data_IF_966919282691
#
_entry.id   IF_966919282691
#
_cell.length_a   1.000
_cell.length_b   1.000
_cell.length_c   1.000
_cell.angle_alpha   90.00
_cell.angle_beta   90.00
_cell.angle_gamma   90.00
#
_symmetry.space_group_name_H-M   'P 1'
#
loop_
_entity.id
_entity.type
_entity.pdbx_description
1 polymer ?
#
# COMPACT_ATOMS: atom_id res chain seq x y z
N UNK A 1 5.60 18.83 -14.85
CA UNK A 1 5.00 17.49 -13.91
C UNK A 1 4.33 18.71 -12.64
N UNK A 2 4.63 19.64 -11.93
CA UNK A 2 4.03 20.34 -10.83
C UNK A 2 2.76 20.47 -11.44
N UNK A 3 2.78 21.54 -12.79
CA UNK A 3 1.92 22.21 -13.04
C UNK A 3 0.36 20.62 -14.12
N UNK A 4 0.95 19.46 -14.26
CA UNK A 4 -0.22 18.65 -14.42
C UNK A 4 -0.80 17.92 -13.17
N UNK A 5 0.29 17.88 -12.34
CA UNK A 5 -0.52 17.44 -10.68
C UNK A 5 -1.51 18.70 -10.18
N UNK A 6 -1.13 20.08 -9.99
CA UNK A 6 -1.78 21.01 -10.04
C UNK A 6 -3.35 20.56 -10.66
N UNK A 7 -3.24 20.56 -12.17
CA UNK A 7 -4.30 20.51 -12.96
C UNK A 7 -5.32 19.24 -12.52
N UNK A 8 -4.88 17.88 -12.39
CA UNK A 8 -5.78 17.81 -11.64
C UNK A 8 -6.42 17.30 -10.39
N UNK A 9 -5.95 18.32 -9.77
CA UNK A 9 -6.04 18.34 -7.98
C UNK A 9 -6.96 16.49 -6.99
N UNK A 10 -5.60 16.13 -7.07
CA UNK A 10 -5.05 15.06 -6.27
C UNK A 10 -5.98 15.20 -4.80
N UNK A 11 -6.70 13.92 -4.26
CA UNK A 11 -6.61 13.61 -3.10
C UNK A 11 -5.55 13.25 -2.36
N UNK A 12 -5.38 14.70 -1.38
CA UNK A 12 -3.97 13.93 -0.65
C UNK A 12 -4.78 13.30 0.85
N UNK A 13 -3.85 12.38 0.72
CA UNK A 13 -4.60 11.20 2.27
C UNK A 13 -3.48 11.41 3.42
N UNK A 14 -4.02 12.36 4.77
CA UNK A 14 -3.27 12.19 5.44
C UNK A 14 -3.13 11.00 6.20
N UNK A 15 -2.15 10.46 6.70
CA UNK A 15 -1.62 9.11 7.26
C UNK A 15 -2.60 9.00 8.92
N UNK A 16 -3.07 8.39 8.81
CA UNK A 16 -3.93 7.68 9.95
C UNK A 16 -3.46 6.97 11.08
N UNK A 17 -3.76 7.02 12.38
CA UNK A 17 -3.38 5.86 13.47
C UNK A 17 -3.65 4.68 12.94
N UNK A 18 -4.63 4.41 12.51
CA UNK A 18 -5.20 2.76 12.09
C UNK A 18 -4.14 2.49 10.71
N UNK A 19 -3.54 3.12 10.00
CA UNK A 19 -3.01 2.95 8.58
C UNK A 19 -1.40 2.93 8.97
N UNK A 20 -0.86 3.81 10.32
CA UNK A 20 0.07 2.92 10.75
C UNK A 20 0.31 2.00 11.46
N UNK A 21 -1.00 1.64 12.23
CA UNK A 21 -0.96 0.15 13.13
C UNK A 21 -1.06 -0.80 12.07
N UNK A 22 -1.67 -0.69 10.74
CA UNK A 22 -2.10 -1.89 9.78
C UNK A 22 -0.56 -1.88 8.96
N UNK A 23 0.41 -0.68 9.11
CA UNK A 23 1.55 -1.03 8.16
C UNK A 23 2.21 -1.64 9.55
N UNK A 24 2.77 -1.40 10.73
CA UNK A 24 3.17 -2.10 11.72
C UNK A 24 2.83 -3.37 11.36
N UNK A 25 1.99 -3.92 11.27
CA UNK A 25 1.20 -5.50 11.17
C UNK A 25 1.86 -6.22 10.02
N UNK A 26 1.85 -5.45 9.07
CA UNK A 26 2.74 -5.89 8.09
C UNK A 26 4.27 -6.52 8.12
N UNK A 27 4.54 -5.44 8.50
CA UNK A 27 6.38 -5.91 9.21
C UNK A 27 6.60 -6.79 10.52
N UNK A 28 5.43 -7.10 11.56
CA UNK A 28 5.12 -8.01 12.59
C UNK A 28 4.94 -8.80 11.84
N UNK A 29 4.38 -8.69 10.87
CA UNK A 29 3.60 -9.97 10.13
C UNK A 29 4.67 -10.97 8.94
N UNK A 30 6.39 -9.99 9.03
CA UNK A 30 7.13 -10.43 8.11
C UNK A 30 7.18 -10.42 6.55
N UNK A 31 5.68 -9.17 6.32
CA UNK A 31 5.56 -9.07 4.99
C UNK A 31 6.41 -8.65 4.10
N UNK A 32 7.04 -7.26 4.42
CA UNK A 32 8.38 -6.62 4.06
C UNK A 32 9.03 -6.54 5.49
N UNK A 33 10.78 -6.55 5.36
CA UNK A 33 11.37 -5.81 6.88
C UNK A 33 10.85 -4.46 7.46
N UNK A 34 11.40 -3.79 8.21
CA UNK A 34 11.50 -2.98 8.73
C UNK A 34 12.26 -1.71 7.86
N UNK A 35 13.75 -1.94 7.16
CA UNK A 35 14.00 -1.42 5.95
C UNK A 35 13.19 -0.69 4.84
N UNK A 36 12.00 -1.57 5.01
CA UNK A 36 11.04 -0.97 3.95
C UNK A 36 9.29 -0.78 4.25
N UNK A 37 9.42 -0.13 5.98
CA UNK A 37 8.46 -0.02 6.09
C UNK A 37 7.43 1.32 5.95
N UNK A 38 7.89 2.34 5.18
CA UNK A 38 6.96 3.09 4.16
C UNK A 38 6.78 2.39 2.87
N UNK A 39 7.11 1.22 2.53
CA UNK A 39 6.41 0.38 1.23
C UNK A 39 4.84 -0.42 2.21
N UNK A 40 4.86 -0.87 3.29
CA UNK A 40 4.30 -0.84 4.27
C UNK A 40 2.99 0.05 4.31
N UNK A 41 3.31 1.03 5.03
CA UNK A 41 2.14 2.47 5.31
C UNK A 41 1.48 2.73 4.00
N UNK A 42 2.30 2.72 3.09
CA UNK A 42 1.65 3.33 1.60
C UNK A 42 0.65 2.00 0.84
N UNK A 43 1.10 0.76 0.94
CA UNK A 43 -0.23 -0.59 1.47
C UNK A 43 -1.46 -0.50 2.18
N UNK A 44 -1.14 -0.01 3.32
CA UNK A 44 -1.60 0.19 4.52
C UNK A 44 -3.15 1.11 4.28
N UNK A 45 -2.36 2.48 4.20
CA UNK A 45 -3.06 3.42 3.31
C UNK A 45 -4.19 3.05 2.06
N UNK A 46 -3.79 2.39 1.19
CA UNK A 46 -4.19 2.09 -0.07
C UNK A 46 -5.52 1.03 0.35
N UNK A 47 -5.46 -0.11 1.69
CA UNK A 47 -6.40 -0.97 2.09
C UNK A 47 -7.19 0.02 2.62
N UNK A 48 -6.92 1.22 4.06
CA UNK A 48 -7.65 1.67 4.31
C UNK A 48 -8.94 2.72 3.79
N UNK A 49 -8.38 3.01 2.57
CA UNK A 49 -8.91 3.79 1.68
C UNK A 49 -9.88 3.30 0.51
N UNK A 50 -9.88 1.53 0.91
CA UNK A 50 -10.54 0.50 0.19
C UNK A 50 -10.19 0.97 -1.33
N UNK A 51 -8.65 0.79 -2.07
CA UNK A 51 -8.94 1.26 -3.39
C UNK A 51 -7.95 -0.17 -4.06
N UNK A 52 -8.62 -0.02 -5.21
CA UNK A 52 -8.39 -1.36 -5.66
C UNK A 52 -7.31 -1.29 -6.82
N UNK A 53 -6.55 0.03 -7.08
CA UNK A 53 -5.03 0.02 -7.19
C UNK A 53 -4.26 0.63 -6.82
N UNK A 54 -2.90 -0.08 -6.49
CA UNK A 54 -2.23 0.55 -5.79
C UNK A 54 -1.02 1.13 -7.11
N UNK A 55 -0.20 2.03 -7.62
CA UNK A 55 0.65 2.04 -8.48
C UNK A 55 1.77 2.72 -8.20
N UNK A 56 2.65 2.52 -8.30
CA UNK A 56 4.30 3.02 -8.19
C UNK A 56 4.96 2.52 -9.12
N UNK A 57 6.05 3.68 -9.04
CA UNK A 57 7.64 3.70 -10.26
C UNK A 57 8.27 3.26 -9.65
N UNK A 58 8.06 2.75 -7.85
CA UNK A 58 9.32 1.98 -7.29
C UNK A 58 8.78 0.91 -6.97
N UNK A 59 8.11 -0.11 -7.60
CA UNK A 59 7.96 -1.89 -7.86
C UNK A 59 8.78 -2.70 -7.19
N UNK A 60 10.02 -2.25 -7.03
CA UNK A 60 11.02 -3.62 -7.16
C UNK A 60 10.83 -4.47 -5.56
N UNK A 61 10.35 -3.21 -4.29
CA UNK A 61 10.03 -4.07 -2.77
C UNK A 61 8.57 -4.69 -2.89
N UNK A 62 8.03 -4.26 -3.77
CA UNK A 62 6.28 -4.51 -3.70
C UNK A 62 5.72 -5.48 -5.14
N UNK A 63 6.27 -5.80 -5.98
CA UNK A 63 6.47 -6.28 -7.37
C UNK A 63 6.20 -7.72 -6.99
N UNK A 64 6.60 -8.49 -6.13
CA UNK A 64 6.75 -9.95 -6.30
C UNK A 64 4.99 -10.47 -5.97
N UNK A 65 4.76 -11.08 -6.75
CA UNK A 65 3.52 -11.51 -6.95
C UNK A 65 3.15 -11.88 -5.24
N UNK A 66 3.68 -13.05 -4.88
CA UNK A 66 4.24 -13.52 -3.35
C UNK A 66 4.03 -12.47 -2.41
N UNK A 67 4.40 -11.14 -2.51
CA UNK A 67 4.24 -10.33 -1.46
C UNK A 67 2.71 -9.68 -1.42
N UNK A 68 2.18 -9.51 -2.73
CA UNK A 68 0.95 -8.43 -2.74
C UNK A 68 -0.12 -10.03 -2.16
N UNK A 69 -0.17 -11.33 -2.41
CA UNK A 69 -0.43 -12.00 -2.00
C UNK A 69 -0.50 -12.26 0.08
N UNK A 70 0.41 -11.88 0.17
CA UNK A 70 0.81 -11.57 2.17
C UNK A 70 0.40 -10.43 2.54
N UNK A 71 0.20 -9.30 1.68
CA UNK A 71 -0.25 -8.62 2.56
C UNK A 71 -2.00 -8.55 1.93
N UNK A 72 -2.84 -9.61 1.29
CA UNK A 72 -3.63 -9.78 1.83
C UNK A 72 -4.08 -10.78 2.83
N UNK A 73 -2.86 -11.20 2.60
CA UNK A 73 -3.43 -13.03 4.14
C UNK A 73 -3.68 -11.68 5.39
N UNK A 74 -2.60 -10.75 5.40
CA UNK A 74 -2.68 -10.08 6.80
C UNK A 74 -4.25 -9.11 6.85
N UNK A 75 -4.56 -8.82 5.69
CA UNK A 75 -5.53 -7.72 5.69
C UNK A 75 -6.73 -8.61 6.20
N UNK A 76 -6.95 -10.37 5.69
CA UNK A 76 -7.42 -10.83 6.06
C UNK A 76 -7.78 -11.09 6.91
N UNK A 77 -6.76 -11.42 8.02
CA UNK A 77 -6.86 -11.57 9.23
C UNK A 77 -7.00 -10.78 9.63
N UNK A 78 -7.11 -9.55 9.51
CA UNK A 78 -7.33 -8.13 10.62
C UNK A 78 -8.58 -7.84 10.22
N UNK A 79 -9.48 -7.99 9.04
CA UNK A 79 -10.72 -7.88 9.22
C UNK A 79 -10.80 -6.80 7.91
N UNK A 80 -9.87 -6.57 7.26
CA UNK A 80 -9.95 -5.84 5.87
C UNK A 80 -10.37 -6.54 4.21
N UNK A 81 -11.59 -6.21 4.14
CA UNK A 81 -12.37 -7.21 2.77
C UNK A 81 -11.46 -6.57 1.54
N UNK A 82 -10.48 -5.79 1.64
CA UNK A 82 -10.15 -5.14 0.17
C UNK A 82 -8.95 -6.45 -0.55
N UNK A 83 -8.94 -6.51 -1.45
CA UNK A 83 -8.51 -6.91 -2.48
C UNK A 83 -7.33 -5.84 -3.41
N UNK A 84 -6.90 -5.62 -2.61
CA UNK A 84 -5.56 -4.34 -3.15
C UNK A 84 -4.84 -5.06 -4.40
N UNK A 85 -4.78 -4.42 -5.43
CA UNK A 85 -3.59 -5.04 -6.97
C UNK A 85 -2.56 -4.06 -6.57
N UNK A 86 -1.60 -4.20 -6.84
CA UNK A 86 -0.45 -3.49 -6.95
C UNK A 86 0.26 -3.87 -8.02
N UNK A 87 1.02 -2.44 -8.73
CA UNK A 87 1.15 -2.90 -9.98
C UNK A 87 2.63 -1.43 -10.58
N UNK A 88 2.89 -1.20 -11.57
CA UNK A 88 3.78 -0.58 -12.23
C UNK A 88 3.20 0.62 -13.46
N UNK A 89 2.95 1.88 -13.35
CA UNK A 89 2.29 2.47 -14.24
C UNK A 89 2.53 1.91 -15.86
N UNK A 90 3.35 1.36 -16.08
CA UNK A 90 4.00 0.56 -17.75
C UNK A 90 3.63 -0.46 -17.97
N UNK A 91 3.21 -1.45 -16.92
CA UNK A 91 2.67 -2.80 -17.09
C UNK A 91 1.18 -2.74 -17.57
#
# INVERSE_FOLDING_TARGET
>A
MHDLIASINPYVFEMTDEAFELGRAYITHGVLSENHSVDCFHVAAATILDVEFLLSWNFRHLANENKSSRFSEVNGKLGYPNRLKIGSPLE
#
